data_IF_296090686970
#
_entry.id   IF_296090686970
#
_cell.length_a   1.000
_cell.length_b   1.000
_cell.length_c   1.000
_cell.angle_alpha   90.00
_cell.angle_beta   90.00
_cell.angle_gamma   90.00
#
_symmetry.space_group_name_H-M   'P 1'
#
loop_
_entity.id
_entity.type
_entity.pdbx_description
1 polymer ?
#
# COMPACT_ATOMS: atom_id res chain seq x y z
N UNK A 1 -5.99 17.51 11.42
CA UNK A 1 -5.32 16.35 10.49
C UNK A 1 -4.40 17.33 9.25
N UNK A 2 -3.19 16.58 9.27
CA UNK A 2 -2.04 17.18 8.74
C UNK A 2 -2.40 16.33 7.08
N UNK A 3 -1.71 16.94 5.85
CA UNK A 3 -1.15 16.59 4.89
C UNK A 3 -0.46 15.62 4.55
N UNK A 4 -0.27 14.51 4.22
CA UNK A 4 0.51 13.29 3.72
C UNK A 4 0.24 13.23 2.36
N UNK A 5 1.56 12.07 2.03
CA UNK A 5 0.98 11.26 0.81
C UNK A 5 1.65 10.16 0.58
N UNK A 6 0.94 8.97 -0.06
CA UNK A 6 1.48 7.90 0.09
C UNK A 6 1.13 7.06 -1.79
N UNK A 7 2.34 6.22 -1.66
CA UNK A 7 2.46 5.85 -2.49
C UNK A 7 1.74 4.72 -3.53
N UNK A 8 0.95 4.56 -4.24
CA UNK A 8 0.34 3.43 -5.43
C UNK A 8 0.70 3.27 -6.11
N UNK A 9 1.34 1.92 -5.94
CA UNK A 9 1.63 0.85 -6.82
C UNK A 9 0.60 0.65 -7.66
N UNK A 10 0.98 0.77 -9.49
CA UNK A 10 -0.48 0.18 -10.06
C UNK A 10 0.27 -0.28 -11.02
N UNK A 11 -0.42 -1.26 -11.83
CA UNK A 11 -0.18 -2.31 -12.97
C UNK A 11 -1.42 -2.53 -14.22
N UNK A 12 -0.98 -3.03 -15.16
CA UNK A 12 -2.04 -3.43 -16.37
C UNK A 12 -2.03 -4.81 -16.47
N UNK A 13 -3.08 -5.48 -15.80
CA UNK A 13 -3.02 -6.93 -16.18
C UNK A 13 -2.88 -7.34 -17.55
N UNK A 14 -2.28 -8.45 -17.49
CA UNK A 14 -1.91 -9.28 -18.60
C UNK A 14 -2.83 -9.91 -18.98
N UNK A 15 -4.03 -9.83 -18.56
CA UNK A 15 -5.72 -10.74 -19.08
C UNK A 15 -6.27 -9.87 -19.63
N UNK A 16 -6.47 -8.71 -19.05
CA UNK A 16 -7.78 -7.99 -19.50
C UNK A 16 -7.11 -6.63 -19.77
N UNK A 17 -6.43 -6.05 -19.46
CA UNK A 17 -5.42 -4.56 -19.90
C UNK A 17 -6.07 -3.43 -19.27
N UNK A 18 -6.83 -4.29 -17.81
CA UNK A 18 -7.32 -2.91 -16.85
C UNK A 18 -6.35 -2.61 -16.11
N UNK A 19 -6.19 -1.67 -15.61
CA UNK A 19 -5.21 -1.41 -14.56
C UNK A 19 -5.46 -1.79 -13.32
N UNK A 20 -4.41 -2.13 -12.28
CA UNK A 20 -4.72 -3.04 -11.34
C UNK A 20 -4.53 -2.12 -10.04
N UNK A 21 -4.39 -2.08 -8.63
CA UNK A 21 -4.13 -1.98 -7.96
C UNK A 21 -3.03 -2.80 -7.21
N UNK A 22 -2.07 -2.06 -6.52
CA UNK A 22 -1.02 -3.54 -6.12
C UNK A 22 -0.90 -3.22 -4.95
N UNK A 23 -1.14 -1.96 -4.09
CA UNK A 23 -1.08 -1.37 -3.13
C UNK A 23 -0.87 -0.17 -2.49
N UNK A 24 -1.13 0.37 -1.59
CA UNK A 24 -0.41 1.67 -1.07
C UNK A 24 0.78 1.38 -0.01
N UNK A 25 1.85 2.45 -0.18
CA UNK A 25 3.17 2.48 0.65
C UNK A 25 2.87 3.78 1.16
N UNK A 26 3.54 4.27 2.49
CA UNK A 26 3.74 5.42 3.20
C UNK A 26 5.55 5.63 2.36
N UNK A 27 6.44 4.47 2.24
CA UNK A 27 7.99 4.68 1.89
C UNK A 27 7.73 4.58 0.33
N UNK A 28 8.00 5.67 -0.39
CA UNK A 28 8.72 5.81 -2.19
C UNK A 28 9.29 4.25 -2.50
N UNK A 29 10.74 4.23 -1.41
CA UNK A 29 11.31 2.92 -1.78
C UNK A 29 10.50 1.39 -1.73
N UNK A 30 9.57 1.47 -0.57
CA UNK A 30 8.68 0.28 -0.37
C UNK A 30 7.85 -0.06 -1.90
N UNK A 31 7.17 1.06 -1.88
CA UNK A 31 6.36 1.20 -3.42
C UNK A 31 7.51 0.99 -4.81
N UNK A 32 8.59 1.69 -4.60
CA UNK A 32 9.29 1.11 -5.78
C UNK A 32 9.75 0.13 -5.80
N UNK A 33 9.94 -1.15 -4.95
CA UNK A 33 10.47 -2.09 -4.41
C UNK A 33 9.56 -3.08 -4.83
N UNK A 34 8.09 -3.08 -4.73
CA UNK A 34 6.98 -3.58 -5.21
C UNK A 34 6.69 -3.41 -6.55
N UNK A 35 7.02 -1.91 -7.34
CA UNK A 35 6.70 -2.06 -8.51
C UNK A 35 7.94 -2.75 -9.44
N UNK A 36 9.21 -2.70 -9.06
CA UNK A 36 10.50 -3.44 -9.46
C UNK A 36 9.95 -5.28 -9.49
N UNK A 37 9.26 -5.27 -8.97
CA UNK A 37 9.04 -6.91 -8.92
C UNK A 37 7.93 -7.39 -9.54
N UNK A 38 7.15 -6.79 -10.52
CA UNK A 38 6.01 -6.81 -11.11
C UNK A 38 6.82 -6.90 -12.89
N UNK A 39 6.33 -7.99 -13.43
CA UNK A 39 6.64 -8.02 -15.14
C UNK A 39 6.69 -6.46 -15.41
N UNK A 40 7.11 -6.16 -16.81
CA UNK A 40 7.87 -4.87 -17.63
C UNK A 40 6.67 -5.15 -18.21
N UNK A 41 5.80 -6.05 -18.78
CA UNK A 41 4.71 -6.02 -19.16
C UNK A 41 3.93 -5.34 -19.10
N UNK A 42 3.76 -5.69 -17.66
CA UNK A 42 2.29 -4.85 -17.10
C UNK A 42 2.10 -3.52 -16.97
N UNK A 43 3.66 -2.17 -17.15
CA UNK A 43 4.06 -1.17 -17.19
C UNK A 43 3.48 -0.72 -15.84
N UNK A 44 4.40 -1.43 -14.71
CA UNK A 44 3.98 -0.89 -13.34
C UNK A 44 4.32 0.53 -13.38
N UNK A 45 3.74 1.40 -12.18
CA UNK A 45 4.22 3.00 -12.11
C UNK A 45 3.79 3.08 -10.59
N UNK A 46 4.28 4.13 -10.16
CA UNK A 46 4.37 4.70 -8.67
C UNK A 46 3.52 6.13 -9.01
N UNK A 47 2.40 5.83 -8.33
CA UNK A 47 1.24 6.79 -8.63
C UNK A 47 1.74 7.86 -7.07
N UNK A 48 2.01 8.86 -6.81
CA UNK A 48 1.85 9.73 -5.72
C UNK A 48 0.48 9.99 -5.52
N UNK A 49 -0.56 9.90 -3.93
CA UNK A 49 -1.66 10.21 -3.40
C UNK A 49 -1.30 10.87 -2.49
N UNK A 50 -2.44 12.15 -2.48
CA UNK A 50 -2.61 12.87 -1.10
C UNK A 50 -3.42 12.49 -0.34
N UNK A 51 -3.37 12.29 0.68
CA UNK A 51 -4.30 12.15 1.97
C UNK A 51 -4.11 12.62 3.17
N UNK A 52 -4.59 12.78 3.84
CA UNK A 52 -4.83 13.41 5.63
C UNK A 52 -4.09 12.34 6.67
N UNK A 53 -3.56 12.95 7.48
CA UNK A 53 -3.03 11.93 8.64
C UNK A 53 -4.19 12.26 9.86
N UNK A 54 -4.45 11.69 10.52
CA UNK A 54 -5.11 12.29 11.26
C UNK A 54 -4.37 12.18 12.67
N UNK A 55 -4.72 12.25 14.28
CA UNK A 55 -3.85 12.30 15.42
C UNK A 55 -3.23 11.25 16.02
N UNK A 56 -4.15 9.80 15.50
CA UNK A 56 -3.65 8.56 15.41
C UNK A 56 -2.65 7.90 14.30
N UNK A 57 -2.60 8.85 13.99
CA UNK A 57 -1.48 8.45 12.84
C UNK A 57 -2.33 7.69 11.24
N UNK A 58 -3.55 7.54 11.51
CA UNK A 58 -4.02 6.96 10.56
C UNK A 58 -4.75 7.29 9.07
N UNK A 59 -3.95 7.14 8.31
CA UNK A 59 -4.37 7.81 6.77
C UNK A 59 -5.82 7.95 6.17
N UNK A 60 -6.34 9.01 5.78
CA UNK A 60 -7.42 9.39 4.99
C UNK A 60 -7.17 9.52 3.65
N UNK A 61 -7.98 8.97 2.55
CA UNK A 61 -8.05 9.95 1.28
C UNK A 61 -9.76 10.53 1.08
N UNK A 62 -9.74 11.37 0.44
CA UNK A 62 -10.97 12.36 0.41
C UNK A 62 -12.01 10.94 -0.62
N UNK A 63 -13.17 10.96 -0.50
CA UNK A 63 -13.91 11.70 0.65
C UNK A 63 -13.99 10.98 2.23
N UNK A 64 -12.79 10.41 2.94
CA UNK A 64 -12.84 9.93 4.14
C UNK A 64 -12.92 8.22 3.82
N UNK A 65 -12.24 7.48 3.09
CA UNK A 65 -12.18 6.42 3.13
C UNK A 65 -10.86 5.85 3.89
N UNK A 66 -10.45 5.19 4.84
CA UNK A 66 -9.62 4.60 4.96
C UNK A 66 -8.59 4.32 4.26
N UNK A 67 -7.26 4.45 3.95
CA UNK A 67 -6.21 4.07 3.36
C UNK A 67 -5.72 2.53 3.97
N UNK A 68 -5.74 1.86 3.47
CA UNK A 68 -5.06 0.04 3.68
C UNK A 68 -3.81 0.71 3.22
N UNK A 69 -2.81 0.52 4.15
CA UNK A 69 -1.28 0.49 4.03
C UNK A 69 -0.41 -0.67 3.57
N UNK A 70 0.26 -0.56 2.65
CA UNK A 70 0.79 -2.46 2.87
C UNK A 70 2.06 -2.24 3.23
N UNK A 71 2.79 -1.57 3.97
CA UNK A 71 3.91 -1.10 4.65
C UNK A 71 3.58 -1.22 5.70
N UNK A 72 2.27 -0.72 6.60
CA UNK A 72 1.73 -0.95 7.63
C UNK A 72 1.56 -2.29 8.62
N UNK A 73 0.95 -2.79 7.23
CA UNK A 73 0.46 -4.25 7.48
C UNK A 73 1.49 -5.10 7.47
N UNK A 74 2.83 -5.00 6.75
CA UNK A 74 3.88 -5.37 7.51
C UNK A 74 4.78 -5.56 8.50
N UNK A 75 4.72 -4.28 8.71
CA UNK A 75 5.09 -3.86 10.69
C UNK A 75 4.73 -4.64 11.59
N UNK A 76 2.86 -4.56 11.04
CA UNK A 76 2.38 -5.32 12.23
C UNK A 76 2.59 -6.87 12.35
N UNK A 77 2.33 -7.55 10.91
CA UNK A 77 2.94 -8.85 10.99
C UNK A 77 4.32 -9.17 11.71
N UNK A 78 5.07 -8.42 11.44
CA UNK A 78 6.69 -8.82 11.67
C UNK A 78 6.70 -8.46 13.30
N UNK A 79 5.79 -7.86 14.00
CA UNK A 79 5.67 -7.70 15.83
C UNK A 79 5.05 -8.82 16.23
N UNK A 80 3.94 -9.75 15.50
CA UNK A 80 3.15 -10.68 16.27
C UNK A 80 3.78 -11.46 16.50
N UNK A 81 3.84 -12.04 17.63
CA UNK A 81 4.52 -13.61 17.67
C UNK A 81 3.81 -14.96 17.10
N UNK A 82 4.42 -16.07 17.25
CA UNK A 82 3.93 -16.93 16.04
C UNK A 82 2.37 -17.27 16.84
N UNK A 83 1.95 -17.33 17.95
CA UNK A 83 0.66 -17.22 18.66
C UNK A 83 -0.51 -16.38 18.23
N UNK A 84 0.11 -15.03 18.23
CA UNK A 84 -0.83 -14.01 17.63
C UNK A 84 -1.19 -14.03 16.21
N UNK A 85 0.20 -14.69 15.47
CA UNK A 85 -0.40 -14.89 14.18
C UNK A 85 -1.65 -16.00 13.88
N UNK A 86 -1.29 -17.43 14.35
CA UNK A 86 -2.13 -17.95 14.58
C UNK A 86 -4.03 -18.03 15.14
N UNK A 87 -3.87 -16.71 16.10
CA UNK A 87 -5.29 -16.44 16.22
C UNK A 87 -6.00 -15.62 15.46
N UNK A 88 -4.66 -14.68 14.82
CA UNK A 88 -5.43 -14.21 13.63
C UNK A 88 -5.46 -14.90 12.34
N UNK A 89 -4.79 -16.14 12.20
CA UNK A 89 -5.16 -17.00 11.04
C UNK A 89 -4.29 -16.34 10.07
N UNK A 90 -2.96 -15.73 10.72
CA UNK A 90 -2.05 -15.26 9.14
C UNK A 90 -0.73 -15.75 9.44
#
# INVERSE_FOLDING_TARGET
MKKGTVFQVTATSLDDGHRCDFGKYISFENAKAKCDSLPKQMEPKVLPRDCLIDELGVYWEMPREKVSLSDDKAKILAKLTDEERDILGV
#
